data_IF_317033244982
#
_entry.id   IF_317033244982
#
_cell.length_a   1.000
_cell.length_b   1.000
_cell.length_c   1.000
_cell.angle_alpha   90.00
_cell.angle_beta   90.00
_cell.angle_gamma   90.00
#
_symmetry.space_group_name_H-M   'P 1'
#
loop_
_entity.id
_entity.type
_entity.pdbx_description
1 polymer ?
#
# COMPACT_ATOMS: atom_id res chain seq x y z
N UNK A 1 -4.37 -5.42 -11.54
CA UNK A 1 -3.62 -4.32 -11.66
C UNK A 1 -4.36 -3.04 -10.73
N UNK A 2 -3.54 -2.49 -10.25
CA UNK A 2 -3.72 -1.34 -9.44
C UNK A 2 -3.24 -0.21 -9.95
N UNK A 3 -4.01 1.03 -10.78
CA UNK A 3 -3.10 2.32 -11.08
C UNK A 3 -2.93 2.88 -9.90
N UNK A 4 -2.04 3.63 -9.90
CA UNK A 4 -1.21 4.61 -9.12
C UNK A 4 -2.34 5.90 -9.39
N UNK A 5 -2.88 6.85 -8.33
CA UNK A 5 -3.65 8.05 -8.18
C UNK A 5 -3.02 9.01 -9.20
N UNK A 6 -3.47 9.64 -9.50
CA UNK A 6 -2.52 11.09 -10.53
C UNK A 6 -1.84 12.01 -9.34
N UNK A 7 -2.39 12.22 -8.62
CA UNK A 7 -1.75 13.02 -7.20
C UNK A 7 -0.31 12.72 -6.54
N UNK A 8 0.32 13.16 -6.04
CA UNK A 8 1.11 12.57 -5.08
C UNK A 8 0.83 11.81 -3.92
N UNK A 9 0.03 11.54 -3.95
CA UNK A 9 -0.62 9.80 -2.54
C UNK A 9 -1.29 9.04 -3.68
N UNK A 10 -1.26 7.89 -3.06
CA UNK A 10 -2.18 6.95 -3.57
C UNK A 10 -2.33 5.60 -2.01
N UNK A 11 -3.55 5.66 -1.83
CA UNK A 11 -3.77 4.95 -0.55
C UNK A 11 -4.15 3.49 -0.85
N UNK A 12 -3.64 2.82 -0.18
CA UNK A 12 -4.03 1.30 -0.18
C UNK A 12 -4.40 0.86 0.64
N UNK A 13 -5.07 -0.19 0.73
CA UNK A 13 -5.77 -0.74 2.11
C UNK A 13 -7.57 -1.71 1.29
N UNK A 14 -8.25 -1.50 2.38
CA UNK A 14 -9.71 -2.17 2.69
C UNK A 14 -10.75 -1.51 2.93
N UNK A 15 -11.79 -1.78 1.45
CA UNK A 15 -12.94 -0.30 1.71
C UNK A 15 -13.76 -0.68 2.80
N UNK A 16 -14.39 0.00 3.47
CA UNK A 16 -15.77 0.34 4.75
C UNK A 16 -16.45 0.97 4.47
N UNK A 17 -17.45 0.32 3.43
CA UNK A 17 -18.91 1.04 4.11
C UNK A 17 -19.02 2.25 4.38
N UNK A 18 -18.89 1.37 5.99
CA UNK A 18 -19.67 2.18 7.36
C UNK A 18 -19.05 3.14 7.39
N UNK A 19 -17.52 3.48 7.18
CA UNK A 19 -17.19 4.66 7.36
C UNK A 19 -16.59 5.49 6.04
N UNK A 20 -17.07 5.13 5.35
CA UNK A 20 -16.79 5.71 4.16
C UNK A 20 -15.35 5.45 3.50
N UNK A 21 -14.41 4.97 4.02
CA UNK A 21 -13.28 4.89 3.49
C UNK A 21 -12.99 3.82 1.90
N UNK A 22 -12.30 4.17 1.66
CA UNK A 22 -12.39 3.70 0.11
C UNK A 22 -10.74 4.23 -0.53
N UNK A 23 -9.83 3.19 -0.51
CA UNK A 23 -8.54 3.69 -0.60
C UNK A 23 -8.32 3.27 -2.47
N UNK A 24 -7.88 3.85 -3.41
CA UNK A 24 -7.56 3.91 -4.18
C UNK A 24 -6.74 2.82 -4.87
N UNK A 25 -6.45 1.95 -3.78
CA UNK A 25 -6.14 0.40 -4.15
C UNK A 25 -6.61 -0.30 -3.24
N UNK A 26 -7.86 -1.00 -4.02
CA UNK A 26 -9.00 -1.57 -2.72
C UNK A 26 -7.98 -3.41 -2.92
N UNK A 27 -7.88 -3.30 -1.66
CA UNK A 27 -6.92 -4.97 -2.21
C UNK A 27 -7.99 -5.88 -1.43
N UNK A 28 -9.70 -5.42 -1.16
CA UNK A 28 -10.95 -6.28 -0.41
C UNK A 28 -10.76 -7.46 -1.45
N UNK A 29 -11.22 -7.63 -2.96
CA UNK A 29 -11.66 -8.77 -3.70
C UNK A 29 -10.05 -9.51 -3.55
N UNK A 30 -8.88 -9.00 -3.06
CA UNK A 30 -7.63 -10.20 -3.59
C UNK A 30 -7.17 -10.70 -1.89
N UNK A 31 -7.76 -9.98 -1.13
CA UNK A 31 -7.60 -10.29 0.42
C UNK A 31 -8.36 -11.43 0.90
N UNK A 32 -8.04 -12.51 0.68
CA UNK A 32 -8.87 -13.79 0.86
C UNK A 32 -8.85 -14.27 2.48
N UNK A 33 -8.13 -13.58 3.36
CA UNK A 33 -7.54 -14.10 4.58
C UNK A 33 -7.78 -12.97 5.71
N UNK A 34 -8.41 -11.27 5.17
CA UNK A 34 -8.69 -10.88 5.83
C UNK A 34 -7.18 -9.60 6.45
N UNK A 35 -5.98 -10.12 6.30
CA UNK A 35 -5.02 -9.56 6.59
C UNK A 35 -4.59 -7.80 6.36
N UNK A 36 -5.44 -7.00 5.63
CA UNK A 36 -5.58 -5.68 5.03
C UNK A 36 -6.37 -4.91 6.15
N UNK A 37 -5.67 -3.56 6.23
CA UNK A 37 -6.35 -2.86 7.38
C UNK A 37 -7.44 -2.25 6.27
N UNK A 38 -8.07 -1.03 6.72
CA UNK A 38 -8.76 -0.46 6.22
C UNK A 38 -7.73 1.14 5.83
N UNK A 39 -6.93 1.28 6.78
CA UNK A 39 -5.94 2.26 5.93
C UNK A 39 -4.45 1.54 6.43
N UNK A 40 -3.48 1.06 5.14
CA UNK A 40 -2.86 0.08 5.34
C UNK A 40 -1.75 0.30 5.27
N UNK A 41 -1.37 1.21 4.00
CA UNK A 41 -0.35 1.69 3.68
C UNK A 41 -0.46 2.84 2.55
N UNK A 42 0.19 3.72 1.76
CA UNK A 42 0.75 4.85 1.27
C UNK A 42 1.64 4.89 0.41
N UNK A 43 1.39 5.10 -0.99
CA UNK A 43 2.45 5.32 -2.01
C UNK A 43 2.78 7.04 -2.78
N UNK A 44 3.80 6.95 -2.15
CA UNK A 44 4.17 8.54 -2.53
C UNK A 44 5.08 9.10 -3.76
N UNK A 45 4.35 10.00 -4.53
CA UNK A 45 5.41 10.36 -5.79
C UNK A 45 6.04 11.94 -5.49
N UNK A 46 6.95 11.70 -5.32
CA UNK A 46 8.19 13.06 -5.68
C UNK A 46 9.00 12.86 -6.21
N UNK A 47 9.03 13.94 -7.14
CA UNK A 47 10.45 14.29 -7.83
C UNK A 47 10.79 13.07 -9.04
N UNK A 48 9.49 12.69 -9.27
CA UNK A 48 9.85 11.33 -10.16
C UNK A 48 9.91 10.29 -9.52
N UNK A 49 10.12 10.23 -7.86
CA UNK A 49 10.56 8.98 -7.57
C UNK A 49 9.36 8.29 -6.45
N UNK A 50 9.56 6.98 -6.09
CA UNK A 50 8.37 6.26 -5.68
C UNK A 50 8.53 5.83 -4.04
N UNK A 51 7.67 5.94 -3.46
CA UNK A 51 7.73 5.65 -1.68
C UNK A 51 6.77 5.21 -1.29
N UNK A 52 6.90 4.15 -0.44
CA UNK A 52 5.90 3.68 -0.01
C UNK A 52 5.99 3.34 1.63
N UNK A 53 5.00 3.58 2.73
CA UNK A 53 4.74 3.81 3.42
C UNK A 53 3.78 3.25 4.24
N UNK A 54 3.62 2.05 5.76
CA UNK A 54 2.91 1.58 6.50
C UNK A 54 1.93 3.24 7.16
N UNK A 55 0.71 2.77 7.38
CA UNK A 55 -0.03 3.77 7.68
C UNK A 55 -0.43 3.19 9.49
N UNK A 56 -0.79 4.51 10.26
CA UNK A 56 -0.69 3.94 12.25
C UNK A 56 -1.51 3.17 11.96
N UNK A 57 -1.54 2.12 12.84
CA UNK A 57 -2.55 0.64 13.63
C UNK A 57 -2.89 -0.18 12.41
N UNK A 58 -2.14 -0.41 11.90
CA UNK A 58 -2.07 -1.31 10.63
C UNK A 58 -1.55 -2.57 11.40
N UNK A 59 -1.81 -3.84 11.51
CA UNK A 59 -2.05 -4.67 12.17
C UNK A 59 -1.04 -5.69 11.42
N UNK A 60 -1.06 -6.44 10.43
CA UNK A 60 0.16 -7.36 10.12
C UNK A 60 0.68 -6.92 8.74
N UNK A 61 1.04 -5.74 8.97
CA UNK A 61 2.44 -5.12 8.43
C UNK A 61 2.75 -4.64 7.12
N UNK A 62 3.62 -3.77 6.51
CA UNK A 62 4.07 -4.01 5.23
C UNK A 62 4.86 -3.76 5.05
N UNK A 63 5.58 -4.67 3.93
CA UNK A 63 7.07 -5.34 3.74
C UNK A 63 7.73 -4.85 2.36
N UNK A 64 8.66 -4.17 2.55
CA UNK A 64 8.86 -3.78 0.88
C UNK A 64 10.38 -4.99 0.83
N UNK A 65 10.17 -5.85 -0.49
CA UNK A 65 11.14 -6.74 -0.78
C UNK A 65 11.48 -8.14 1.07
N UNK A 66 10.51 -8.26 1.49
CA UNK A 66 10.43 -9.32 2.67
C UNK A 66 10.88 -7.93 4.02
N UNK A 67 11.14 -6.81 3.90
CA UNK A 67 11.60 -6.18 5.04
C UNK A 67 10.70 -5.28 5.44
N UNK A 68 10.22 -5.44 6.52
CA UNK A 68 9.37 -4.97 7.69
C UNK A 68 9.61 -3.28 7.25
N UNK A 69 8.61 -2.46 7.00
CA UNK A 69 8.64 -1.05 7.21
C UNK A 69 8.10 -0.49 8.34
N UNK A 70 9.04 0.47 8.72
CA UNK A 70 8.50 1.42 10.27
C UNK A 70 7.60 1.98 10.20
N UNK A 71 6.44 2.34 10.78
CA UNK A 71 5.20 2.79 10.22
C UNK A 71 5.64 4.32 10.33
N UNK A 72 4.65 5.04 9.31
CA UNK A 72 4.82 6.53 9.09
C UNK A 72 6.06 7.02 7.83
N UNK A 73 7.21 6.09 7.81
CA UNK A 73 8.93 6.18 7.46
C UNK A 73 8.16 6.02 6.10
N UNK A 74 8.25 6.94 4.98
CA UNK A 74 8.15 6.44 3.33
C UNK A 74 9.62 6.13 3.22
N UNK A 75 9.81 4.56 2.45
CA UNK A 75 10.61 4.01 1.76
C UNK A 75 10.88 3.97 0.73
N UNK A 76 11.68 4.17 -0.04
CA UNK A 76 12.14 4.19 -1.71
C UNK A 76 11.70 3.16 -2.08
N UNK A 77 11.33 3.30 -3.39
CA UNK A 77 10.41 1.71 -4.49
C UNK A 77 11.32 1.97 -5.45
N UNK A 78 11.49 0.77 -5.92
CA UNK A 78 12.18 0.78 -7.87
C UNK A 78 11.21 0.13 -8.56
N UNK A 79 11.42 0.14 -9.80
CA UNK A 79 10.56 -0.81 -10.66
C UNK A 79 10.30 -2.27 -10.32
N UNK A 80 10.24 -3.14 -10.19
CA UNK A 80 10.29 -4.71 -9.82
C UNK A 80 10.10 -4.67 -8.40
N UNK A 81 10.14 -4.16 -7.51
CA UNK A 81 10.15 -4.07 -5.78
C UNK A 81 8.83 -5.13 -5.75
N UNK A 82 9.00 -6.03 -4.78
CA UNK A 82 7.52 -6.27 -3.70
C UNK A 82 7.48 -5.67 -3.18
N UNK A 83 5.88 -5.32 -2.75
CA UNK A 83 5.27 -4.66 -1.75
C UNK A 83 4.38 -5.58 -0.97
N UNK A 84 4.29 -6.23 0.17
CA UNK A 84 3.48 -7.05 1.10
C UNK A 84 2.90 -6.33 1.68
N UNK A 85 1.32 -6.09 1.87
CA UNK A 85 0.26 -5.66 2.61
C UNK A 85 -0.23 -6.58 3.52
N UNK A 86 0.20 -7.06 4.80
CA UNK A 86 -0.53 -8.33 5.09
C UNK A 86 -0.29 -9.65 4.59
N UNK A 87 -0.86 -10.22 4.09
CA UNK A 87 -0.89 -11.22 3.33
C UNK A 87 -0.79 -11.16 1.96
N UNK A 88 -0.97 -10.15 1.72
CA UNK A 88 -1.57 -9.68 -0.11
C UNK A 88 0.15 -8.98 -0.67
N UNK A 89 0.64 -9.70 -1.60
CA UNK A 89 2.04 -9.53 -2.31
C UNK A 89 1.72 -8.58 -3.88
N UNK A 90 2.17 -7.14 -3.59
CA UNK A 90 2.20 -6.49 -4.75
C UNK A 90 3.34 -6.29 -5.73
N UNK A 91 3.45 -6.60 -6.39
CA UNK A 91 4.79 -6.10 -7.39
C UNK A 91 4.60 -4.35 -8.32
N UNK A 92 5.69 -3.59 -7.86
CA UNK A 92 5.91 -2.49 -8.30
C UNK A 92 5.80 -2.23 -9.62
N UNK A 93 5.17 -1.62 -10.61
CA UNK A 93 5.76 -0.84 -12.00
C UNK A 93 5.66 0.29 -11.97
N UNK A 94 6.55 0.63 -12.68
CA UNK A 94 6.57 2.06 -13.34
C UNK A 94 6.93 2.33 -15.22
N UNK A 95 6.17 2.62 -15.81
CA UNK A 95 6.67 2.52 -17.53
C UNK A 95 6.54 3.73 -17.53
#
# INVERSE_FOLDING_TARGET
>A
EFPLANGPETTIGRRDPVTGINPEIDLTPVDTQRSISRRHSKIYRRGGKFFVAEEIGTMNGTFLNGIRLETGVPTEMAPGDEVRCGLVQLVFRAD
#
